data_IF_457830915845
#
_entry.id   IF_457830915845
#
_cell.length_a   1.000
_cell.length_b   1.000
_cell.length_c   1.000
_cell.angle_alpha   90.00
_cell.angle_beta   90.00
_cell.angle_gamma   90.00
#
_symmetry.space_group_name_H-M   'P 1'
#
loop_
_entity.id
_entity.type
_entity.pdbx_description
1 polymer ?
#
# COMPACT_ATOMS: atom_id res chain seq x y z
N UNK A 1 -7.77 -2.81 31.86
CA UNK A 1 -7.83 -4.74 32.77
C UNK A 1 -8.27 -5.51 31.62
N UNK A 2 -9.29 -4.87 31.13
CA UNK A 2 -9.94 -5.79 30.26
C UNK A 2 -9.24 -6.25 28.91
N UNK A 3 -8.55 -4.95 28.39
CA UNK A 3 -7.29 -5.14 27.55
C UNK A 3 -6.01 -5.96 27.67
N UNK A 4 -5.85 -5.98 28.77
CA UNK A 4 -4.63 -6.95 29.15
C UNK A 4 -5.12 -8.15 29.47
N UNK A 5 -6.27 -8.77 29.93
CA UNK A 5 -7.13 -9.62 30.23
C UNK A 5 -7.49 -10.67 28.45
N UNK A 6 -7.69 -10.12 27.99
CA UNK A 6 -7.70 -10.70 26.50
C UNK A 6 -6.57 -10.73 25.44
N UNK A 7 -5.43 -9.85 25.77
CA UNK A 7 -4.16 -10.53 24.85
C UNK A 7 -3.55 -11.69 25.80
N UNK A 8 -3.76 -11.61 27.37
CA UNK A 8 -3.27 -12.51 27.98
C UNK A 8 -4.09 -13.48 27.73
N UNK A 9 -5.52 -13.77 27.27
CA UNK A 9 -6.33 -15.09 26.70
C UNK A 9 -5.58 -15.36 25.42
N UNK A 10 -5.40 -14.28 24.35
CA UNK A 10 -4.99 -14.78 23.32
C UNK A 10 -3.75 -15.61 23.12
N UNK A 11 -2.87 -14.63 23.88
CA UNK A 11 -1.26 -15.22 24.14
C UNK A 11 -1.66 -17.06 24.85
N UNK A 12 -2.86 -17.26 25.70
CA UNK A 12 -3.00 -18.64 26.31
C UNK A 12 -3.42 -19.35 25.14
N UNK A 13 -3.99 -18.81 24.20
CA UNK A 13 -4.71 -19.77 22.67
C UNK A 13 -3.64 -20.26 22.13
N UNK A 14 -2.35 -19.13 21.89
CA UNK A 14 -1.20 -19.18 20.88
C UNK A 14 -0.72 -20.64 21.11
N UNK A 15 -0.35 -20.66 22.81
CA UNK A 15 0.26 -21.61 23.83
C UNK A 15 -0.22 -22.71 23.59
N UNK A 16 -1.69 -22.47 23.75
CA UNK A 16 -1.96 -23.63 24.05
C UNK A 16 -2.65 -24.78 22.61
N UNK A 17 -2.54 -23.55 21.36
CA UNK A 17 -2.36 -24.70 20.28
C UNK A 17 -0.97 -25.15 20.03
N UNK A 18 0.34 -24.72 20.96
CA UNK A 18 1.60 -25.46 20.67
C UNK A 18 1.66 -26.70 21.82
N UNK A 19 0.86 -26.76 22.95
CA UNK A 19 0.48 -27.54 23.80
C UNK A 19 0.05 -28.80 22.57
N UNK A 20 -0.85 -28.21 22.30
CA UNK A 20 -2.13 -29.26 21.23
C UNK A 20 -1.58 -30.06 20.08
N UNK A 21 -0.49 -29.29 19.18
CA UNK A 21 0.10 -29.62 18.55
C UNK A 21 1.06 -31.17 19.10
N UNK A 22 2.09 -30.76 20.19
CA UNK A 22 2.85 -31.84 21.11
C UNK A 22 1.97 -32.89 21.04
N UNK A 23 0.77 -32.70 21.60
CA UNK A 23 0.01 -33.85 22.11
C UNK A 23 -0.57 -34.59 20.82
N UNK A 24 -0.80 -33.95 19.93
CA UNK A 24 -0.71 -34.52 18.65
C UNK A 24 0.11 -35.53 18.15
N UNK A 25 1.78 -34.99 18.28
CA UNK A 25 2.45 -35.33 18.00
C UNK A 25 3.07 -36.72 18.57
N UNK A 26 2.76 -36.72 19.56
CA UNK A 26 2.80 -37.63 20.84
C UNK A 26 1.82 -38.83 20.53
N UNK A 27 0.76 -38.05 20.20
CA UNK A 27 -0.32 -39.45 19.43
C UNK A 27 -0.07 -39.87 18.22
N UNK A 28 0.89 -39.61 17.16
CA UNK A 28 1.09 -39.91 16.05
C UNK A 28 2.28 -40.84 16.25
N UNK A 29 3.45 -40.08 17.32
CA UNK A 29 4.42 -41.38 17.56
C UNK A 29 4.08 -42.24 18.52
N UNK A 30 3.17 -42.52 19.50
CA UNK A 30 2.79 -43.99 20.34
C UNK A 30 1.75 -44.50 18.91
N UNK A 31 0.96 -43.76 17.89
CA UNK A 31 0.41 -45.10 16.81
C UNK A 31 1.27 -45.52 15.76
N UNK A 32 2.45 -44.68 15.76
CA UNK A 32 3.94 -45.14 14.67
C UNK A 32 4.64 -46.69 15.64
N UNK A 33 5.12 -46.26 16.93
CA UNK A 33 5.35 -47.54 17.54
C UNK A 33 4.33 -48.46 17.67
N UNK A 34 2.64 -48.45 18.27
CA UNK A 34 2.36 -49.39 18.80
C UNK A 34 1.95 -50.20 16.74
N UNK A 35 2.19 -49.75 15.67
CA UNK A 35 1.98 -50.38 14.42
C UNK A 35 2.90 -51.06 14.23
N UNK A 36 4.54 -50.36 14.51
CA UNK A 36 5.78 -51.03 14.66
C UNK A 36 5.83 -52.15 14.94
N UNK A 37 5.52 -52.21 16.49
CA UNK A 37 5.35 -53.34 17.54
C UNK A 37 4.35 -54.60 16.71
N UNK A 38 3.21 -53.70 16.51
CA UNK A 38 2.25 -54.89 15.64
C UNK A 38 3.12 -56.01 14.85
N UNK A 39 3.72 -54.95 14.28
CA UNK A 39 4.69 -55.65 12.86
C UNK A 39 5.62 -56.85 13.32
N UNK A 40 6.46 -56.32 14.35
CA UNK A 40 7.23 -56.97 14.67
C UNK A 40 6.78 -57.89 15.73
N UNK A 41 5.73 -58.19 16.25
CA UNK A 41 4.87 -59.83 17.01
C UNK A 41 3.99 -59.95 16.15
N UNK A 42 4.75 -61.29 15.23
CA UNK A 42 3.84 -61.95 14.29
C UNK A 42 2.52 -63.22 14.79
N UNK A 43 1.88 -62.32 15.92
CA UNK A 43 0.77 -63.51 16.47
C UNK A 43 -0.50 -62.60 16.73
N UNK A 44 -1.46 -63.58 16.69
CA UNK A 44 -2.81 -62.83 16.73
C UNK A 44 -3.40 -61.98 18.44
N UNK A 45 -2.59 -62.71 19.41
CA UNK A 45 -2.89 -62.25 20.31
C UNK A 45 -2.50 -60.92 20.89
N UNK A 46 -1.23 -60.46 19.93
CA UNK A 46 -0.84 -59.24 20.26
C UNK A 46 -1.77 -57.80 19.82
N UNK A 47 -2.04 -58.58 18.25
CA UNK A 47 -3.08 -57.70 17.73
C UNK A 47 -4.79 -56.77 18.98
N UNK A 48 -5.02 -58.24 19.54
CA UNK A 48 -6.44 -57.97 20.66
C UNK A 48 -5.87 -57.18 21.81
N UNK A 49 -4.19 -56.89 22.04
CA UNK A 49 -3.48 -56.41 23.01
C UNK A 49 -3.70 -54.82 22.56
N UNK A 50 -3.17 -54.39 21.34
CA UNK A 50 -2.51 -53.25 20.96
C UNK A 50 -3.85 -52.31 20.57
N UNK A 51 -4.89 -53.09 19.93
CA UNK A 51 -5.79 -52.49 19.70
C UNK A 51 -6.47 -51.34 20.73
N UNK A 52 -6.71 -51.33 21.93
CA UNK A 52 -7.36 -50.22 23.17
C UNK A 52 -5.87 -49.20 23.03
N UNK A 53 -4.87 -49.84 22.66
CA UNK A 53 -3.49 -48.68 23.15
C UNK A 53 -3.72 -47.45 21.87
N UNK A 54 -3.83 -48.47 20.74
CA UNK A 54 -3.35 -47.34 19.43
C UNK A 54 -4.87 -46.73 19.42
N UNK A 55 -6.11 -47.33 19.53
CA UNK A 55 -7.64 -46.54 19.95
C UNK A 55 -7.32 -44.96 21.00
N UNK A 56 -6.93 -45.29 21.48
CA UNK A 56 -6.18 -44.19 22.78
C UNK A 56 -5.08 -43.26 22.06
N UNK A 57 -4.52 -43.82 21.70
CA UNK A 57 -3.35 -42.86 21.08
C UNK A 57 -4.00 -42.22 19.29
N UNK A 58 -4.73 -42.88 19.02
CA UNK A 58 -5.60 -42.38 17.99
C UNK A 58 -6.65 -40.83 18.01
N UNK A 59 -7.09 -40.98 19.32
CA UNK A 59 -7.47 -40.28 20.44
C UNK A 59 -6.53 -39.42 20.66
N UNK A 60 -5.67 -38.88 20.80
CA UNK A 60 -4.71 -37.98 21.32
C UNK A 60 -4.32 -37.39 20.05
N UNK A 61 -4.16 -37.99 18.90
CA UNK A 61 -3.96 -37.43 17.53
C UNK A 61 -4.46 -36.70 17.12
N UNK A 62 -5.82 -37.16 16.99
CA UNK A 62 -7.01 -36.28 16.39
C UNK A 62 -7.57 -35.04 17.81
N UNK A 63 -7.86 -35.38 18.69
CA UNK A 63 -7.91 -34.33 20.08
C UNK A 63 -7.25 -33.12 20.05
N UNK A 64 -5.81 -33.58 19.67
CA UNK A 64 -4.37 -32.72 19.76
C UNK A 64 -4.76 -31.67 18.41
N UNK A 65 -4.83 -32.45 17.26
CA UNK A 65 -4.52 -31.48 15.67
C UNK A 65 -6.34 -31.23 15.86
N UNK A 66 -7.54 -31.08 16.48
CA UNK A 66 -8.10 -30.09 16.38
C UNK A 66 -8.16 -29.15 17.17
N UNK A 67 -7.56 -29.51 18.65
CA UNK A 67 -7.67 -28.34 19.62
C UNK A 67 -6.70 -27.42 18.88
N UNK A 68 -5.36 -28.29 18.30
CA UNK A 68 -4.55 -27.42 17.56
C UNK A 68 -5.21 -26.28 16.29
N UNK A 69 -5.58 -26.95 16.09
CA UNK A 69 -6.73 -26.05 14.53
C UNK A 69 -8.03 -25.20 15.05
N UNK A 70 -8.38 -25.50 16.19
CA UNK A 70 -9.11 -24.65 16.73
C UNK A 70 -8.71 -23.51 17.41
N UNK A 71 -7.72 -23.44 18.24
CA UNK A 71 -6.70 -22.58 18.33
C UNK A 71 -6.20 -21.70 17.82
N UNK A 72 -5.43 -22.21 16.74
CA UNK A 72 -4.73 -21.70 15.64
C UNK A 72 -6.08 -20.48 15.21
N UNK A 73 -7.40 -20.65 14.66
CA UNK A 73 -8.33 -20.24 14.21
C UNK A 73 -8.77 -19.06 15.03
N UNK A 74 -9.20 -19.56 16.18
CA UNK A 74 -9.40 -18.87 17.74
C UNK A 74 -8.53 -17.51 17.92
N UNK A 75 -7.19 -17.69 18.22
CA UNK A 75 -6.22 -16.42 18.99
C UNK A 75 -6.28 -15.36 17.90
N UNK A 76 -6.62 -15.04 16.67
CA UNK A 76 -6.23 -14.17 16.33
C UNK A 76 -7.39 -13.65 16.41
N UNK A 77 -8.66 -14.01 16.49
CA UNK A 77 -10.20 -13.69 16.47
C UNK A 77 -10.14 -12.84 18.00
N UNK A 78 -9.81 -13.56 19.00
CA UNK A 78 -9.71 -12.78 20.17
C UNK A 78 -8.50 -11.89 20.46
N UNK A 79 -7.35 -11.78 19.86
CA UNK A 79 -6.24 -11.14 19.64
C UNK A 79 -6.76 -9.29 18.97
N UNK A 80 -7.52 -9.95 18.06
CA UNK A 80 -8.21 -8.87 17.48
C UNK A 80 -9.46 -8.03 18.40
N UNK A 81 -10.63 -9.05 19.10
CA UNK A 81 -11.57 -8.54 19.66
C UNK A 81 -10.75 -7.86 20.99
N UNK A 82 -9.74 -8.38 21.34
CA UNK A 82 -9.14 -7.57 22.85
C UNK A 82 -8.45 -5.94 22.38
N UNK A 83 -8.29 -6.14 21.64
CA UNK A 83 -6.87 -4.98 20.55
C UNK A 83 -8.20 -3.71 19.93
N UNK A 84 -9.06 -4.40 19.25
CA UNK A 84 -10.42 -3.22 19.25
C UNK A 84 -11.69 -3.44 19.75
N UNK A 85 -12.07 -2.13 20.34
CA UNK A 85 -12.68 -1.95 20.90
C UNK A 85 -14.43 -2.75 20.41
N UNK A 86 -15.36 -2.21 21.00
CA UNK A 86 -16.74 -3.24 21.53
C UNK A 86 -16.93 -2.92 19.70
N UNK A 87 -17.46 -3.83 18.67
CA UNK A 87 -17.72 -3.85 17.85
C UNK A 87 -18.93 -5.28 17.09
N UNK A 88 -20.22 -4.59 16.49
CA UNK A 88 -21.16 -5.07 16.44
C UNK A 88 -21.73 -6.49 16.00
N UNK A 89 -22.23 -7.63 16.07
CA UNK A 89 -22.10 -8.74 16.04
C UNK A 89 -21.82 -9.50 14.69
N UNK A 90 -21.74 -8.36 13.29
CA UNK A 90 -21.46 -8.60 12.14
C UNK A 90 -20.29 -8.77 11.67
N UNK A 91 -19.39 -8.96 12.59
CA UNK A 91 -17.54 -8.53 12.31
C UNK A 91 -17.02 -9.60 12.39
N UNK A 92 -17.77 -10.58 13.73
CA UNK A 92 -17.17 -11.99 13.65
C UNK A 92 -17.83 -13.22 12.89
N UNK A 93 -19.23 -12.67 12.42
CA UNK A 93 -19.28 -13.33 11.45
C UNK A 93 -18.64 -13.14 9.88
N UNK A 94 -18.55 -11.79 9.75
CA UNK A 94 -17.21 -11.54 8.69
C UNK A 94 -16.01 -12.20 9.00
N UNK A 95 -15.07 -12.43 9.97
CA UNK A 95 -13.84 -13.31 9.96
C UNK A 95 -13.88 -14.76 9.92
N UNK A 96 -15.49 -15.39 10.20
CA UNK A 96 -15.66 -16.60 9.58
C UNK A 96 -15.97 -16.81 8.16
N UNK A 97 -16.96 -15.76 7.61
CA UNK A 97 -16.94 -15.62 6.06
C UNK A 97 -15.74 -15.63 4.93
N UNK A 98 -14.75 -14.74 5.58
CA UNK A 98 -13.43 -14.97 5.22
C UNK A 98 -12.79 -16.28 5.04
N UNK A 99 -13.05 -17.28 5.68
CA UNK A 99 -12.71 -18.46 5.63
C UNK A 99 -13.60 -19.58 3.94
N UNK A 100 -14.80 -18.90 3.10
CA UNK A 100 -15.62 -19.15 2.45
C UNK A 100 -14.92 -18.05 0.86
N UNK A 101 -14.64 -17.54 0.87
CA UNK A 101 -14.64 -16.38 0.07
C UNK A 101 -15.34 -15.32 -0.72
N UNK A 102 -15.86 -14.66 0.41
CA UNK A 102 -16.51 -13.10 0.22
C UNK A 102 -16.02 -12.34 1.26
N UNK A 103 -14.81 -11.41 -0.06
CA UNK A 103 -13.96 -11.13 0.97
C UNK A 103 -14.56 -9.81 0.97
N UNK A 104 -14.50 -8.65 1.93
CA UNK A 104 -14.84 -7.14 1.80
C UNK A 104 -13.93 -6.40 0.83
N UNK A 105 -14.64 -5.89 0.66
CA UNK A 105 -13.63 -4.62 -0.76
C UNK A 105 -11.91 -4.89 -0.26
N UNK A 106 -11.26 -4.47 -1.08
CA UNK A 106 -9.83 -4.01 -1.30
C UNK A 106 -9.89 -3.08 -0.41
N UNK A 107 -10.57 -1.85 -0.57
CA UNK A 107 -10.32 -1.09 0.50
C UNK A 107 -10.95 -0.66 1.79
N UNK A 108 -11.19 -1.78 2.36
CA UNK A 108 -11.56 -2.19 4.03
C UNK A 108 -10.61 -2.76 4.72
N UNK A 109 -9.58 -3.41 4.49
CA UNK A 109 -8.87 -4.05 4.85
C UNK A 109 -7.37 -3.31 5.05
N UNK A 110 -7.45 -1.97 3.81
CA UNK A 110 -6.50 -0.87 4.45
C UNK A 110 -6.86 0.15 5.34
N UNK A 111 -7.74 -0.11 6.19
CA UNK A 111 -8.38 0.98 7.48
C UNK A 111 -7.51 0.16 8.64
N UNK A 112 -7.44 -0.76 8.49
CA UNK A 112 -6.68 -1.12 9.85
C UNK A 112 -5.14 -1.28 9.78
N UNK A 113 -5.10 -0.22 11.16
CA UNK A 113 -3.24 -0.21 11.45
C UNK A 113 -3.16 -0.99 13.01
N UNK A 114 -2.15 -1.56 13.45
CA UNK A 114 -0.48 -1.06 12.75
C UNK A 114 0.23 -1.96 12.32
N UNK A 115 0.17 -2.90 12.25
CA UNK A 115 1.12 -4.32 11.45
C UNK A 115 0.45 -5.28 10.51
N UNK A 116 0.65 -5.26 9.56
CA UNK A 116 -0.22 -6.33 9.02
C UNK A 116 0.74 -7.77 9.55
N UNK A 117 -0.37 -8.34 9.86
CA UNK A 117 -0.24 -9.94 10.97
C UNK A 117 0.62 -10.73 10.32
N UNK A 118 0.27 -10.70 8.82
CA UNK A 118 1.02 -12.32 8.18
C UNK A 118 2.50 -11.37 7.14
N UNK A 119 3.28 -12.16 6.83
CA UNK A 119 4.14 -12.54 6.32
C UNK A 119 4.09 -12.38 4.28
N UNK A 120 2.92 -12.40 4.47
CA UNK A 120 2.21 -12.71 2.86
C UNK A 120 1.22 -11.24 2.80
N UNK A 121 0.95 -10.70 1.96
CA UNK A 121 -0.17 -10.19 1.26
C UNK A 121 -0.44 -10.33 -0.07
N UNK A 122 -1.82 -10.18 -0.85
CA UNK A 122 -1.80 -10.25 -1.98
C UNK A 122 -0.91 -9.19 -3.09
N UNK A 123 -0.44 -9.47 -3.93
CA UNK A 123 0.24 -9.09 -4.72
C UNK A 123 -0.61 -8.30 -6.17
N UNK A 124 -0.25 -6.58 -5.23
CA UNK A 124 -0.99 -5.05 -6.00
C UNK A 124 -0.50 -5.21 -7.49
N UNK A 125 0.11 -5.80 -7.85
CA UNK A 125 1.14 -6.26 -9.57
C UNK A 125 -0.41 -7.36 -10.49
N UNK A 126 -1.01 -7.80 -9.52
CA UNK A 126 -1.85 -8.79 -10.26
C UNK A 126 -3.27 -8.21 -10.17
N UNK A 127 -3.51 -8.04 -11.80
CA UNK A 127 -5.16 -7.26 -11.93
C UNK A 127 -6.17 -8.54 -11.56
N UNK A 128 -7.20 -7.37 -11.09
CA UNK A 128 -8.17 -7.91 -10.59
C UNK A 128 -9.14 -8.73 -11.95
N UNK A 129 -9.41 -10.05 -12.07
CA UNK A 129 -10.00 -10.31 -13.10
C UNK A 129 -8.43 -11.31 -14.41
N UNK A 130 -7.69 -11.44 -14.44
CA UNK A 130 -6.31 -12.49 -14.59
C UNK A 130 -7.18 -13.90 -14.11
N UNK A 131 -6.17 -14.29 -15.17
CA UNK A 131 -6.71 -15.63 -15.00
C UNK A 131 -6.02 -16.39 -13.61
N UNK A 132 -4.83 -16.08 -13.24
CA UNK A 132 -3.96 -16.42 -12.17
C UNK A 132 -5.34 -16.22 -10.40
N UNK A 133 -6.31 -14.98 -10.12
CA UNK A 133 -6.85 -15.03 -9.55
C UNK A 133 -8.37 -16.03 -9.99
N UNK A 134 -9.02 -16.13 -11.31
CA UNK A 134 -9.97 -16.69 -11.30
C UNK A 134 -9.59 -18.74 -10.93
N UNK A 135 -8.24 -18.81 -10.83
CA UNK A 135 -7.15 -20.11 -10.48
C UNK A 135 -7.12 -20.54 -9.65
N UNK A 136 -7.13 -19.62 -8.38
CA UNK A 136 -6.92 -19.24 -7.27
C UNK A 136 -8.29 -19.68 -6.26
N UNK A 137 -9.76 -19.00 -6.93
CA UNK A 137 -10.54 -18.81 -6.65
C UNK A 137 -11.40 -20.83 -6.44
N UNK A 138 -10.80 -21.05 -7.58
CA UNK A 138 -11.42 -22.20 -7.85
C UNK A 138 -10.71 -23.69 -7.12
N UNK A 139 -9.16 -23.14 -6.64
CA UNK A 139 -8.48 -23.89 -6.18
C UNK A 139 -8.67 -24.24 -4.73
N UNK A 140 -9.04 -22.72 -4.17
CA UNK A 140 -9.80 -22.81 -3.24
C UNK A 140 -11.30 -23.60 -2.91
N UNK A 141 -12.06 -23.13 -4.05
CA UNK A 141 -13.11 -23.87 -3.98
C UNK A 141 -12.99 -25.97 -3.71
N UNK A 142 -12.09 -26.19 -4.53
CA UNK A 142 -11.57 -27.42 -4.59
C UNK A 142 -10.98 -28.15 -3.45
N UNK A 143 -10.32 -27.08 -2.39
CA UNK A 143 -10.21 -27.19 -1.32
C UNK A 143 -10.67 -27.15 0.07
N UNK A 144 -12.17 -26.45 -0.22
CA UNK A 144 -13.09 -26.67 0.24
C UNK A 144 -13.98 -27.74 0.12
N UNK A 145 -14.11 -28.16 -0.43
CA UNK A 145 -15.06 -29.41 -0.74
C UNK A 145 -14.10 -30.45 -0.42
N UNK A 146 -12.97 -30.92 -0.59
CA UNK A 146 -12.22 -31.59 -0.56
C UNK A 146 -12.37 -32.28 1.06
N UNK A 147 -11.79 -30.75 1.86
CA UNK A 147 -11.97 -30.71 3.65
C UNK A 147 -13.45 -31.07 4.23
N UNK A 148 -14.12 -30.72 3.47
CA UNK A 148 -15.74 -31.21 4.04
C UNK A 148 -16.12 -32.81 3.82
N UNK A 149 -15.60 -33.02 2.43
CA UNK A 149 -15.72 -34.76 2.10
C UNK A 149 -15.06 -35.75 2.97
N UNK A 150 -13.47 -35.14 3.40
CA UNK A 150 -12.71 -35.92 4.44
C UNK A 150 -13.14 -35.49 6.13
N UNK A 151 -14.02 -34.63 6.68
CA UNK A 151 -15.13 -34.26 7.54
C UNK A 151 -15.89 -35.33 7.86
N UNK A 152 -16.80 -35.14 6.62
CA UNK A 152 -17.71 -36.49 6.32
C UNK A 152 -17.73 -37.84 6.48
N UNK A 153 -16.71 -38.13 5.98
CA UNK A 153 -16.08 -39.16 6.18
C UNK A 153 -15.19 -39.91 7.28
N UNK A 154 -14.67 -38.91 7.91
CA UNK A 154 -14.44 -39.11 9.79
C UNK A 154 -15.26 -39.25 10.54
N UNK A 155 -16.49 -39.25 10.22
CA UNK A 155 -17.69 -38.71 10.92
C UNK A 155 -18.57 -40.47 10.92
N UNK A 156 -18.21 -40.89 9.59
CA UNK A 156 -18.83 -42.32 9.38
C UNK A 156 -18.14 -43.35 10.24
N UNK A 157 -18.57 -44.38 11.28
CA UNK A 157 -17.89 -45.18 12.17
C UNK A 157 -17.10 -46.55 11.54
N UNK A 158 -16.74 -46.49 10.17
CA UNK A 158 -15.78 -47.05 9.39
C UNK A 158 -14.54 -46.71 9.07
N UNK A 159 -14.03 -45.61 9.81
CA UNK A 159 -13.71 -44.32 9.50
C UNK A 159 -11.46 -44.34 8.91
N UNK A 160 -11.13 -45.65 9.12
CA UNK A 160 -9.59 -45.24 9.36
C UNK A 160 -9.14 -45.35 7.90
N UNK A 161 -9.57 -46.33 6.93
CA UNK A 161 -8.60 -46.48 5.69
C UNK A 161 -9.26 -45.47 4.44
N UNK A 162 -10.85 -45.01 4.53
CA UNK A 162 -11.47 -44.06 3.81
C UNK A 162 -10.78 -42.63 4.44
N UNK A 163 -10.67 -42.36 5.55
CA UNK A 163 -9.96 -40.70 5.37
C UNK A 163 -8.66 -40.64 5.42
N UNK A 164 -7.66 -42.02 5.40
CA UNK A 164 -6.06 -42.29 4.53
C UNK A 164 -6.62 -41.70 3.06
N UNK A 165 -7.76 -42.47 2.34
CA UNK A 165 -7.66 -41.99 0.94
C UNK A 165 -8.39 -40.60 0.79
N UNK A 166 -9.50 -40.26 1.44
CA UNK A 166 -10.05 -39.23 1.28
C UNK A 166 -8.67 -37.52 1.49
N UNK A 167 -7.87 -37.80 2.11
CA UNK A 167 -6.57 -37.43 3.11
C UNK A 167 -5.55 -37.41 1.48
N UNK A 168 -5.14 -38.98 0.89
CA UNK A 168 -4.17 -38.86 -0.03
C UNK A 168 -5.16 -38.04 -1.47
N UNK A 169 -6.47 -38.00 -1.74
CA UNK A 169 -7.39 -37.14 -2.75
C UNK A 169 -6.96 -35.59 -2.48
N UNK A 170 -7.36 -35.22 -1.08
CA UNK A 170 -7.08 -33.80 -1.06
C UNK A 170 -5.52 -33.78 -1.33
N UNK A 171 -4.48 -34.76 -1.17
CA UNK A 171 -2.91 -34.29 -1.36
C UNK A 171 -2.95 -34.41 -3.15
N UNK A 172 -3.41 -35.37 -3.15
CA UNK A 172 -3.19 -35.32 -4.98
C UNK A 172 -3.52 -33.68 -5.85
N UNK A 173 -4.91 -33.26 -5.38
CA UNK A 173 -5.63 -32.12 -5.68
C UNK A 173 -4.54 -31.03 -5.30
N UNK A 174 -4.30 -31.03 -4.57
CA UNK A 174 -3.21 -29.87 -4.19
C UNK A 174 -1.73 -30.29 -4.77
N UNK A 175 -1.41 -31.32 -5.10
CA UNK A 175 -0.22 -31.57 -5.98
C UNK A 175 -0.42 -31.63 -7.59
N UNK A 176 -1.62 -31.62 -7.94
CA UNK A 176 -2.27 -31.65 -9.65
C UNK A 176 -1.49 -30.46 -9.99
N UNK A 177 -0.95 -30.72 -11.09
CA UNK A 177 -0.46 -29.77 -12.14
C UNK A 177 -1.76 -28.29 -12.42
N UNK A 178 -1.53 -27.49 -12.35
CA UNK A 178 -2.50 -26.15 -12.41
C UNK A 178 -3.40 -25.49 -10.77
N UNK A 179 -2.76 -26.23 -9.80
CA UNK A 179 -3.28 -25.47 -8.68
C UNK A 179 -2.23 -24.15 -8.52
N UNK A 180 -3.01 -22.64 -8.76
CA UNK A 180 -1.42 -21.37 -9.05
C UNK A 180 -0.44 -21.70 -7.56
N UNK A 181 0.34 -21.36 -8.02
CA UNK A 181 1.02 -21.04 -7.04
C UNK A 181 0.97 -20.23 -6.37
N UNK A 182 0.64 -19.82 -4.79
CA UNK A 182 0.61 -19.17 -4.22
C UNK A 182 1.57 -17.37 -4.16
N UNK A 183 2.96 -18.01 -4.66
CA UNK A 183 3.74 -16.88 -5.31
C UNK A 183 2.86 -15.84 -6.62
N UNK A 184 2.08 -16.75 -7.15
CA UNK A 184 1.73 -15.60 -8.25
C UNK A 184 0.39 -14.74 -7.86
N UNK A 185 -0.16 -14.65 -6.90
CA UNK A 185 -1.46 -14.12 -6.03
C UNK A 185 -0.81 -13.46 -4.76
N UNK A 186 0.48 -13.95 -3.90
CA UNK A 186 1.14 -13.26 -3.00
C UNK A 186 2.41 -12.71 -3.03
N UNK A 187 2.65 -11.55 -2.61
CA UNK A 187 4.27 -10.74 -2.33
C UNK A 187 3.83 -11.14 -0.90
N UNK A 188 5.39 -11.02 -0.65
CA UNK A 188 5.79 -10.99 0.57
C UNK A 188 5.60 -9.24 0.92
N UNK A 189 5.05 -9.64 2.41
CA UNK A 189 4.48 -8.14 3.07
C UNK A 189 5.60 -7.78 3.98
N UNK A 190 5.84 -6.70 4.34
CA UNK A 190 6.49 -5.35 5.64
C UNK A 190 5.91 -5.41 6.33
N UNK A 191 6.30 -4.85 7.49
CA UNK A 191 5.32 -4.03 8.88
C UNK A 191 4.57 -3.08 8.07
N UNK A 192 5.74 -2.48 7.34
CA UNK A 192 4.88 -1.13 7.30
C UNK A 192 4.31 -0.80 5.60
N UNK A 193 3.55 -2.21 5.03
CA UNK A 193 3.09 -2.55 3.52
C UNK A 193 2.16 -1.66 3.60
N UNK A 194 1.02 -1.00 4.15
CA UNK A 194 -0.04 -0.52 4.44
C UNK A 194 0.01 0.61 4.90
N UNK A 195 0.84 1.08 5.71
CA UNK A 195 1.21 2.42 5.91
C UNK A 195 1.31 3.64 5.05
N UNK A 196 0.12 4.29 4.84
CA UNK A 196 0.14 5.50 4.18
C UNK A 196 1.22 6.47 4.77
N UNK A 197 1.72 7.65 3.98
CA UNK A 197 2.81 8.72 4.27
C UNK A 197 2.03 9.49 5.39
N UNK A 198 2.00 9.93 6.20
CA UNK A 198 2.11 10.89 7.28
C UNK A 198 2.07 12.71 6.90
N UNK A 199 2.88 12.99 5.89
CA UNK A 199 3.53 13.90 5.33
C UNK A 199 2.49 14.82 5.04
N UNK A 200 1.14 14.44 4.46
CA UNK A 200 0.18 15.46 4.19
C UNK A 200 0.35 15.92 2.49
N UNK A 201 1.80 15.66 1.99
CA UNK A 201 2.57 16.07 1.25
C UNK A 201 3.32 17.55 0.99
N UNK A 202 3.33 17.70 1.87
CA UNK A 202 3.89 19.43 2.58
C UNK A 202 5.04 19.84 1.77
N UNK A 203 4.87 20.59 1.63
CA UNK A 203 6.03 21.40 0.53
C UNK A 203 7.66 21.63 0.99
N UNK A 204 7.44 21.92 2.52
CA UNK A 204 8.78 22.44 3.25
C UNK A 204 9.26 20.58 2.89
N UNK A 205 8.60 19.27 3.38
CA UNK A 205 8.60 18.20 3.57
C UNK A 205 9.80 17.44 2.62
N UNK A 206 8.70 18.13 1.80
CA UNK A 206 9.20 17.84 0.01
C UNK A 206 10.85 18.34 -0.48
N UNK A 207 10.71 19.72 0.04
CA UNK A 207 12.57 20.10 0.20
C UNK A 207 14.05 19.72 0.52
N UNK A 208 13.35 19.54 2.41
CA UNK A 208 13.94 18.50 2.89
C UNK A 208 14.47 17.20 2.87
N UNK A 209 13.23 16.25 2.33
CA UNK A 209 13.43 14.92 1.39
C UNK A 209 14.87 14.91 0.45
N UNK A 210 14.23 16.49 -0.77
CA UNK A 210 15.39 16.56 -1.37
C UNK A 210 16.63 16.91 -0.84
N UNK A 211 16.79 17.43 0.22
CA UNK A 211 18.35 17.40 0.59
C UNK A 211 18.54 15.97 1.35
N UNK A 212 17.99 15.31 1.91
CA UNK A 212 18.57 14.19 2.16
C UNK A 212 18.87 13.05 1.34
N UNK A 213 18.25 13.24 0.04
CA UNK A 213 18.57 12.47 -0.89
C UNK A 213 19.43 12.43 -2.05
N UNK A 214 19.79 14.05 -1.96
CA UNK A 214 21.43 14.23 -2.35
C UNK A 214 22.03 13.84 -1.62
N UNK A 215 22.10 14.22 -0.43
CA UNK A 215 23.13 13.53 0.55
C UNK A 215 23.42 12.15 0.51
N UNK A 216 22.52 11.22 0.28
CA UNK A 216 22.48 9.79 0.69
C UNK A 216 22.05 9.14 -0.54
N UNK A 217 21.84 9.48 -1.46
CA UNK A 217 20.90 8.66 -2.44
C UNK A 217 21.43 9.07 -3.89
N UNK A 218 22.09 10.56 -3.78
CA UNK A 218 22.63 10.57 -5.42
C UNK A 218 23.71 10.47 -5.94
N UNK A 219 24.36 10.17 -5.09
CA UNK A 219 25.69 9.78 -5.92
C UNK A 219 26.14 8.16 -6.08
N UNK A 220 25.07 7.75 -6.17
CA UNK A 220 24.44 6.53 -6.81
C UNK A 220 23.60 6.30 -7.95
N UNK A 221 22.49 7.00 -7.76
CA UNK A 221 20.85 6.76 -8.29
C UNK A 221 21.34 8.35 -9.14
N UNK A 222 22.14 9.13 -9.01
CA UNK A 222 21.81 10.07 -9.68
C UNK A 222 21.00 11.84 -9.29
N UNK A 223 21.20 12.62 -9.26
CA UNK A 223 20.74 13.88 -8.81
C UNK A 223 19.39 14.06 -9.44
N UNK A 224 18.86 13.14 -10.24
CA UNK A 224 17.65 13.18 -11.09
C UNK A 224 17.03 11.95 -10.72
N UNK A 225 17.65 11.14 -10.14
CA UNK A 225 17.35 9.07 -10.34
C UNK A 225 16.85 8.66 -10.99
N UNK A 226 18.05 8.82 -11.92
CA UNK A 226 17.91 7.50 -13.52
C UNK A 226 19.32 6.77 -13.29
N UNK A 227 19.73 6.43 -12.05
CA UNK A 227 20.83 5.38 -11.91
C UNK A 227 21.81 5.75 -12.16
N UNK A 228 21.90 6.90 -13.21
CA UNK A 228 23.60 7.70 -13.46
C UNK A 228 24.59 8.33 -12.16
N UNK A 229 24.27 8.11 -11.37
CA UNK A 229 24.92 8.46 -10.32
C UNK A 229 26.52 8.49 -10.66
N UNK A 230 27.76 9.01 -10.07
CA UNK A 230 29.00 8.88 -10.30
C UNK A 230 29.49 7.25 -9.43
N UNK A 231 28.71 6.74 -8.32
CA UNK A 231 29.33 5.78 -8.35
C UNK A 231 27.94 4.99 -8.81
N UNK A 232 27.39 5.01 -10.14
CA UNK A 232 26.32 3.73 -10.47
C UNK A 232 27.22 2.67 -11.15
N UNK A 233 28.13 3.06 -11.76
CA UNK A 233 28.84 1.95 -12.67
C UNK A 233 29.99 1.04 -11.62
N UNK A 234 30.21 1.73 -10.38
CA UNK A 234 30.83 0.27 -9.45
C UNK A 234 29.95 -0.36 -8.31
N UNK A 235 29.12 -0.07 -8.75
CA UNK A 235 27.91 -1.03 -8.20
C UNK A 235 27.90 -2.33 -8.48
N UNK A 236 27.63 -3.81 -7.38
CA UNK A 236 27.42 -4.99 -8.03
C UNK A 236 26.36 -5.07 -8.83
N UNK A 237 25.34 -4.43 -8.56
CA UNK A 237 24.06 -4.24 -9.33
C UNK A 237 23.55 -2.58 -9.75
N UNK A 238 23.59 -2.80 -11.09
CA UNK A 238 23.19 -0.92 -11.25
C UNK A 238 21.58 -0.68 -10.41
N UNK A 239 22.19 0.68 -10.38
CA UNK A 239 21.11 1.12 -9.03
C UNK A 239 19.74 1.70 -10.46
N UNK A 240 18.61 1.01 -9.49
CA UNK A 240 17.39 1.42 -9.60
C UNK A 240 17.16 2.56 -10.04
N UNK A 241 16.14 2.93 -11.34
CA UNK A 241 15.57 4.35 -11.64
C UNK A 241 14.54 4.38 -10.97
N UNK A 242 14.57 5.69 -9.91
CA UNK A 242 13.14 6.05 -9.20
C UNK A 242 12.46 7.16 -9.61
N UNK A 243 12.25 6.64 -10.96
CA UNK A 243 11.53 7.63 -11.75
C UNK A 243 9.76 6.71 -11.13
N UNK A 244 8.62 7.48 -12.51
CA UNK A 244 7.19 7.07 -12.19
C UNK A 244 6.93 5.83 -12.32
N UNK A 245 7.22 4.57 -13.12
CA UNK A 245 7.30 3.34 -12.62
C UNK A 245 7.54 2.53 -11.01
N UNK A 246 8.18 3.70 -10.25
CA UNK A 246 8.29 3.23 -8.70
C UNK A 246 7.19 3.18 -7.91
N UNK A 247 6.33 4.39 -8.55
CA UNK A 247 4.83 4.49 -7.35
C UNK A 247 4.12 3.92 -8.14
N UNK A 248 3.94 3.45 -9.16
CA UNK A 248 2.72 2.70 -10.16
C UNK A 248 2.11 1.27 -9.22
N UNK A 249 3.18 0.50 -8.94
CA UNK A 249 2.73 -0.65 -8.48
C UNK A 249 3.47 -1.17 -7.18
N UNK A 250 2.98 -0.16 -6.14
CA UNK A 250 4.33 -0.60 -4.81
C UNK A 250 3.25 0.47 -4.33
N UNK A 251 3.29 0.10 -2.91
CA UNK A 251 2.93 0.62 -1.61
C UNK A 251 4.04 1.51 -1.02
N UNK A 252 3.34 2.66 -0.77
CA UNK A 252 4.56 3.78 0.02
C UNK A 252 5.29 3.41 0.88
N UNK A 253 4.21 2.68 1.61
CA UNK A 253 5.08 1.79 3.54
C UNK A 253 5.91 0.78 2.96
N UNK A 254 6.04 -0.19 1.47
CA UNK A 254 7.43 -0.89 1.40
C UNK A 254 7.95 0.07 0.76
N UNK A 255 8.10 1.10 0.25
CA UNK A 255 8.95 1.62 -0.27
C UNK A 255 9.82 2.03 0.73
N UNK A 256 8.99 2.72 2.15
CA UNK A 256 9.46 3.48 3.14
C UNK A 256 10.08 2.01 4.07
N UNK A 257 9.76 1.37 3.69
CA UNK A 257 10.54 0.02 4.69
C UNK A 257 11.79 -0.34 3.80
N UNK A 258 11.77 -0.18 2.53
CA UNK A 258 13.19 -0.39 1.82
C UNK A 258 14.08 0.71 1.80
N UNK A 259 13.64 1.66 2.24
CA UNK A 259 15.07 2.91 2.33
C UNK A 259 15.21 2.99 3.67
N UNK A 260 14.63 2.33 4.50
CA UNK A 260 15.27 2.13 6.13
C UNK A 260 15.94 0.85 6.66
N UNK A 261 15.75 -0.30 5.63
CA UNK A 261 15.97 -1.80 6.12
C UNK A 261 16.66 -1.88 5.27
N UNK A 262 16.30 -1.54 3.56
CA UNK A 262 17.54 -1.90 2.45
C UNK A 262 16.75 -2.97 1.89
N UNK A 263 17.37 -3.77 0.92
CA UNK A 263 16.68 -4.68 0.25
C UNK A 263 17.40 -6.11 0.99
N UNK A 264 16.21 -6.40 1.65
CA UNK A 264 16.37 -7.69 2.48
C UNK A 264 16.04 -9.11 1.33
N UNK A 265 17.54 -9.29 0.30
CA UNK A 265 17.75 -10.53 -0.72
C UNK A 265 16.93 -11.85 0.11
N UNK A 266 16.06 -12.06 1.08
CA UNK A 266 15.85 -13.42 1.18
C UNK A 266 17.24 -14.55 1.71
N UNK A 267 18.64 -14.12 1.61
CA UNK A 267 19.26 -14.42 1.72
C UNK A 267 20.32 -13.75 2.80
N UNK A 268 20.11 -13.76 4.13
CA UNK A 268 21.32 -13.72 5.06
C UNK A 268 22.38 -14.66 4.61
N UNK A 269 23.61 -13.96 4.07
CA UNK A 269 24.41 -14.36 4.08
C UNK A 269 25.23 -13.62 2.89
N UNK A 270 25.09 -12.92 1.68
CA UNK A 270 25.88 -12.04 0.89
C UNK A 270 25.88 -10.57 1.43
N UNK A 271 26.93 -11.06 2.30
CA UNK A 271 27.72 -9.67 3.11
C UNK A 271 28.29 -8.45 1.56
N UNK A 272 27.40 -7.64 1.58
CA UNK A 272 28.03 -6.25 0.74
C UNK A 272 26.84 -5.33 0.33
N UNK A 273 25.71 -5.94 0.16
CA UNK A 273 24.35 -5.24 -0.55
C UNK A 273 23.58 -4.64 0.36
N UNK A 274 23.81 -4.20 1.87
CA UNK A 274 22.73 -3.48 2.57
C UNK A 274 22.77 -2.11 3.00
N UNK A 275 22.34 -1.34 1.27
CA UNK A 275 22.10 0.14 1.53
C UNK A 275 20.81 0.33 2.63
N UNK A 276 20.81 0.37 3.60
CA UNK A 276 20.31 0.44 4.14
C UNK A 276 20.01 2.02 5.26
N UNK A 277 19.41 3.09 5.29
CA UNK A 277 19.83 3.86 5.46
C UNK A 277 18.70 4.12 7.24
N UNK A 278 18.24 3.40 8.06
CA UNK A 278 17.64 3.27 9.00
C UNK A 278 18.52 3.97 10.09
N UNK A 279 19.39 3.67 10.03
CA UNK A 279 20.40 4.58 10.78
C UNK A 279 21.04 5.96 10.45
N UNK A 280 20.80 6.49 9.64
CA UNK A 280 21.05 7.69 9.38
C UNK A 280 19.68 8.05 8.93
N UNK A 281 18.46 8.33 8.58
CA UNK A 281 17.60 8.87 8.34
C UNK A 281 16.08 8.44 9.30
N UNK A 282 15.73 9.33 9.87
CA UNK A 282 14.11 8.77 10.80
C UNK A 282 13.36 8.16 10.27
N UNK A 283 12.27 7.48 10.34
CA UNK A 283 11.01 7.43 10.29
C UNK A 283 10.54 8.62 9.09
N UNK A 284 10.51 9.72 9.44
CA UNK A 284 10.15 10.79 8.95
C UNK A 284 11.12 11.31 8.14
N UNK A 285 11.69 11.36 7.99
CA UNK A 285 13.09 11.76 6.46
C UNK A 285 12.75 10.77 5.95
N UNK A 286 12.77 9.43 6.03
CA UNK A 286 12.30 8.72 5.22
C UNK A 286 11.44 8.64 3.71
N UNK A 287 10.40 9.11 4.94
CA UNK A 287 8.98 9.50 3.93
C UNK A 287 8.56 10.82 3.42
N UNK A 288 9.97 11.44 3.99
CA UNK A 288 10.28 13.14 3.14
C UNK A 288 10.95 12.84 1.66
N UNK A 289 11.74 11.88 2.20
CA UNK A 289 12.60 11.66 0.64
C UNK A 289 11.65 11.09 -0.83
N UNK A 290 10.93 9.77 -0.05
CA UNK A 290 9.43 9.77 -0.78
C UNK A 290 8.78 10.57 -1.49
N UNK A 291 8.05 11.22 -0.97
CA UNK A 291 7.78 12.78 -1.43
C UNK A 291 8.20 13.16 -2.31
N UNK A 292 9.87 13.87 -2.34
CA UNK A 292 10.30 14.13 -2.97
C UNK A 292 11.10 13.65 -4.34
N UNK A 293 10.83 12.21 -4.06
CA UNK A 293 10.75 11.46 -5.41
C UNK A 293 9.65 11.50 -6.34
N UNK A 294 9.06 11.52 -5.22
CA UNK A 294 6.77 11.57 -5.92
C UNK A 294 6.60 12.72 -6.63
N UNK A 295 7.52 13.89 -5.96
CA UNK A 295 7.20 15.15 -7.11
C UNK A 295 8.08 14.93 -7.92
N UNK A 296 9.27 14.62 -8.21
CA UNK A 296 10.37 14.75 -9.26
C UNK A 296 9.80 13.59 -10.41
N UNK A 297 9.29 12.16 -10.09
CA UNK A 297 8.11 11.95 -10.99
C UNK A 297 7.42 12.51 -11.72
N UNK A 298 6.34 12.70 -10.66
CA UNK A 298 5.15 13.62 -11.42
C UNK A 298 6.01 14.52 -12.92
N UNK A 299 7.03 15.33 -12.29
CA UNK A 299 7.40 16.28 -13.34
C UNK A 299 8.02 15.38 -14.96
N UNK A 300 8.81 14.23 -14.24
CA UNK A 300 9.21 13.30 -15.68
C UNK A 300 7.82 12.89 -16.38
N UNK A 301 6.88 13.07 -15.74
CA UNK A 301 5.49 12.32 -16.08
C UNK A 301 5.16 13.31 -17.38
N UNK A 302 4.59 14.70 -16.76
CA UNK A 302 4.57 15.88 -17.75
C UNK A 302 5.63 16.32 -18.66
N UNK A 303 7.03 15.65 -18.56
CA UNK A 303 7.71 15.71 -19.90
C UNK A 303 7.68 14.53 -21.09
N UNK A 304 6.69 13.60 -20.49
CA UNK A 304 6.57 12.47 -21.81
C UNK A 304 5.11 12.51 -22.03
N UNK A 305 4.24 12.80 -20.97
CA UNK A 305 2.93 12.75 -20.74
C UNK A 305 1.90 14.43 -21.36
N UNK A 306 0.71 14.45 -21.96
CA UNK A 306 0.01 15.74 -21.79
C UNK A 306 -0.58 15.51 -20.71
N UNK A 307 -0.36 15.09 -19.53
CA UNK A 307 -0.67 15.34 -17.90
C UNK A 307 -0.23 14.07 -17.43
N UNK A 308 -0.32 13.88 -15.85
CA UNK A 308 -0.15 13.33 -14.88
C UNK A 308 -0.81 12.06 -14.87
N UNK A 309 -0.07 10.90 -14.72
CA UNK A 309 -0.87 9.56 -14.96
C UNK A 309 -1.24 8.92 -13.97
N UNK A 310 -0.53 9.50 -12.77
CA UNK A 310 -0.68 9.12 -11.04
C UNK A 310 -1.77 10.15 -10.54
N UNK A 311 -2.06 9.78 -9.86
CA UNK A 311 -2.82 10.90 -8.61
C UNK A 311 -2.36 11.56 -7.48
N UNK A 312 -1.38 12.59 -7.83
CA UNK A 312 -0.56 13.73 -7.24
C UNK A 312 -1.37 14.59 -6.24
N UNK A 313 -0.90 14.57 -4.86
CA UNK A 313 -1.84 15.63 -3.96
C UNK A 313 -1.14 17.35 -4.15
N UNK A 314 -1.86 17.85 -4.48
CA UNK A 314 -0.89 19.40 -4.65
C UNK A 314 0.35 19.35 -3.09
N UNK A 315 1.24 19.73 -3.65
CA UNK A 315 2.01 20.17 -2.13
C UNK A 315 1.65 21.31 -1.57
N UNK A 316 1.30 20.90 -0.41
CA UNK A 316 0.40 21.53 0.75
C UNK A 316 1.54 22.44 1.02
N UNK A 317 0.98 23.99 1.81
CA UNK A 317 1.67 25.24 1.72
C UNK A 317 1.01 25.93 3.01
N UNK A 318 1.54 26.54 3.82
CA UNK A 318 0.91 27.98 4.28
C UNK A 318 0.65 28.80 3.77
N UNK A 319 -0.88 29.89 3.45
CA UNK A 319 -1.31 30.30 3.28
C UNK A 319 -1.84 31.44 4.19
N UNK A 320 -1.59 32.41 3.58
CA UNK A 320 -2.67 33.56 3.84
C UNK A 320 -3.51 34.12 2.74
N UNK A 321 -4.63 34.35 3.22
CA UNK A 321 -5.99 34.59 2.54
C UNK A 321 -6.83 36.60 2.94
N UNK A 322 -6.54 37.22 2.16
CA UNK A 322 -6.84 38.29 2.37
C UNK A 322 -8.61 38.37 3.13
N UNK A 323 -9.39 37.43 2.03
CA UNK A 323 -11.10 37.45 2.51
C UNK A 323 -11.27 35.93 2.89
N UNK A 324 -10.23 34.83 3.30
CA UNK A 324 -10.54 33.39 3.95
C UNK A 324 -9.79 33.52 5.16
N UNK A 325 -9.66 34.11 6.05
CA UNK A 325 -9.16 33.98 7.43
C UNK A 325 -8.97 32.82 7.75
N UNK A 326 -10.14 31.99 7.98
CA UNK A 326 -9.64 30.82 8.38
C UNK A 326 -8.44 29.51 7.51
N UNK A 327 -8.32 30.22 6.69
CA UNK A 327 -7.56 29.20 5.37
C UNK A 327 -5.88 29.77 6.01
N UNK A 328 -5.31 28.58 6.48
CA UNK A 328 -3.93 28.67 6.74
C UNK A 328 -2.95 27.69 6.38
N UNK A 329 -3.55 27.17 5.11
CA UNK A 329 -2.97 25.83 4.56
C UNK A 329 -3.88 25.88 3.08
N UNK A 330 -3.03 25.26 2.04
CA UNK A 330 -3.48 24.44 0.78
C UNK A 330 -4.99 23.83 1.12
N UNK A 331 -3.99 22.67 1.99
CA UNK A 331 -5.30 21.28 2.84
C UNK A 331 -6.77 21.83 3.42
N UNK A 332 -6.42 23.34 3.75
CA UNK A 332 -7.91 23.89 4.37
C UNK A 332 -9.12 24.02 3.23
N UNK A 333 -8.57 24.52 2.18
CA UNK A 333 -9.52 24.69 0.72
C UNK A 333 -9.97 23.55 0.06
N UNK A 334 -9.85 22.59 0.56
CA UNK A 334 -10.41 21.39 -0.06
C UNK A 334 -11.91 21.55 0.38
N UNK A 335 -12.65 20.87 -0.73
CA UNK A 335 -14.05 21.15 -1.07
C UNK A 335 -13.73 22.60 -2.51
N UNK A 336 -12.98 23.39 -2.22
CA UNK A 336 -13.22 24.35 -3.92
C UNK A 336 -12.01 23.50 -4.54
N UNK A 337 -12.75 24.64 -5.72
CA UNK A 337 -11.38 24.67 -6.92
C UNK A 337 -10.17 25.22 -6.44
N UNK A 338 -9.13 25.05 -6.92
CA UNK A 338 -7.86 26.22 -6.53
C UNK A 338 -7.14 26.36 -7.89
N UNK A 339 -7.10 27.68 -8.08
CA UNK A 339 -5.79 27.58 -9.08
C UNK A 339 -4.36 28.32 -8.66
N UNK A 340 -3.81 27.82 -8.66
CA UNK A 340 -2.13 28.32 -7.91
C UNK A 340 -1.27 28.49 -9.35
N UNK A 341 -1.00 29.92 -8.78
CA UNK A 341 -0.14 30.93 -10.34
C UNK A 341 1.42 30.59 -9.50
N UNK A 342 2.02 30.60 -9.85
CA UNK A 342 3.69 31.08 -10.41
C UNK A 342 4.26 32.10 -10.80
N UNK A 343 4.37 33.05 -10.35
CA UNK A 343 4.60 34.51 -10.50
C UNK A 343 5.48 35.11 -9.74
N UNK A 344 6.23 35.99 -10.19
CA UNK A 344 7.32 36.94 -9.94
C UNK A 344 7.38 38.25 -10.02
N UNK A 345 7.53 39.37 -9.72
CA UNK A 345 7.24 41.04 -9.53
C UNK A 345 7.20 40.82 -10.55
N UNK A 346 6.16 41.84 -11.22
CA UNK A 346 6.05 42.24 -13.01
C UNK A 346 5.69 40.79 -13.22
N UNK A 347 5.61 39.69 -13.44
CA UNK A 347 4.66 39.00 -14.25
C UNK A 347 3.18 39.12 -14.39
N UNK A 348 2.40 39.22 -15.83
CA UNK A 348 1.30 40.12 -15.84
C UNK A 348 -0.03 39.28 -14.87
N UNK A 349 -0.91 39.66 -14.21
CA UNK A 349 -2.01 39.37 -13.55
C UNK A 349 -3.31 38.33 -14.07
N UNK A 350 -3.67 36.97 -14.05
CA UNK A 350 -3.90 35.62 -14.55
C UNK A 350 -5.71 36.65 -14.28
N UNK A 351 -6.66 37.14 -15.23
CA UNK A 351 -7.50 37.37 -14.47
C UNK A 351 -8.31 36.52 -13.49
N UNK A 352 -9.24 36.44 -12.48
CA UNK A 352 -9.74 36.31 -11.86
C UNK A 352 -11.00 35.58 -12.49
N UNK A 353 -11.32 34.25 -11.76
CA UNK A 353 -12.61 33.41 -12.56
C UNK A 353 -13.24 33.08 -11.10
N UNK A 354 -14.60 33.14 -11.17
CA UNK A 354 -15.57 33.17 -9.46
C UNK A 354 -15.71 32.04 -9.10
N UNK A 355 -15.38 30.80 -9.83
CA UNK A 355 -15.03 28.82 -10.02
C UNK A 355 -14.35 28.70 -9.29
N UNK A 356 -13.24 29.61 -8.71
CA UNK A 356 -11.83 28.98 -8.29
C UNK A 356 -11.46 30.35 -7.41
N UNK A 357 -11.05 29.30 -6.35
CA UNK A 357 -10.14 30.04 -5.57
C UNK A 357 -8.13 29.88 -6.12
N UNK A 358 -7.95 31.70 -6.19
CA UNK A 358 -6.53 31.70 -6.69
C UNK A 358 -5.64 32.35 -5.80
N UNK A 359 -4.45 31.53 -5.93
CA UNK A 359 -3.53 31.25 -5.22
C UNK A 359 -2.03 32.25 -5.70
N UNK A 360 -1.23 32.91 -5.15
CA UNK A 360 -0.37 33.23 -5.95
C UNK A 360 0.97 32.61 -5.10
N UNK A 361 2.27 31.86 -5.64
CA UNK A 361 3.48 31.65 -5.08
C UNK A 361 4.27 32.80 -6.23
N UNK A 362 4.67 33.56 -4.84
CA UNK A 362 5.70 34.21 -5.31
C UNK A 362 7.11 34.04 -4.64
N UNK A 363 8.26 33.98 -5.16
CA UNK A 363 9.58 34.18 -4.17
C UNK A 363 9.99 35.69 -3.51
N UNK A 364 9.90 35.53 -2.64
CA UNK A 364 11.15 36.62 -1.74
C UNK A 364 10.63 37.81 -1.73
N UNK A 365 9.00 37.66 -1.64
CA UNK A 365 8.52 38.98 -1.34
C UNK A 365 7.49 38.66 0.02
N UNK A 366 7.22 39.48 1.00
CA UNK A 366 5.87 39.70 1.92
C UNK A 366 4.73 39.75 0.95
N UNK A 367 4.04 38.73 1.62
CA UNK A 367 2.50 39.20 0.92
C UNK A 367 1.55 40.14 1.19
N UNK A 368 2.30 41.97 1.53
CA UNK A 368 1.51 42.48 2.62
C UNK A 368 1.17 43.55 0.89
N UNK A 369 1.89 43.20 -0.02
CA UNK A 369 1.69 44.23 -1.28
C UNK A 369 1.03 43.22 -2.07
N UNK A 370 0.69 42.30 -2.13
CA UNK A 370 0.14 41.25 -3.51
C UNK A 370 -1.24 41.09 -2.88
N UNK A 371 -2.13 41.09 -1.70
CA UNK A 371 -3.20 41.15 -1.09
C UNK A 371 -4.22 42.28 -0.72
N UNK A 372 -5.23 42.82 -1.28
CA UNK A 372 -6.30 43.59 -0.81
C UNK A 372 -6.17 44.87 -0.70
N UNK A 373 -5.02 45.42 -2.55
CA UNK A 373 -5.71 46.46 -2.82
C UNK A 373 -6.66 46.09 -4.27
N UNK A 374 -7.51 47.32 -4.59
CA UNK A 374 -8.81 47.30 -5.13
C UNK A 374 -8.37 46.24 -6.67
N UNK A 375 -6.58 46.23 -6.79
CA UNK A 375 -5.95 45.88 -8.13
C UNK A 375 -5.81 43.68 -7.45
N UNK A 376 -6.20 43.53 -6.54
CA UNK A 376 -6.03 42.88 -6.18
C UNK A 376 -6.56 41.39 -6.79
N UNK A 377 -5.59 40.33 -7.79
CA UNK A 377 -6.10 39.24 -8.50
C UNK A 377 -6.33 37.81 -7.56
N UNK A 378 -5.75 38.03 -6.83
CA UNK A 378 -5.28 36.46 -6.06
C UNK A 378 -6.35 36.76 -4.52
N UNK A 379 -6.52 35.79 -4.27
CA UNK A 379 -7.54 35.54 -3.30
C UNK A 379 -6.51 35.35 -1.84
N UNK A 380 -5.27 34.45 -1.81
CA UNK A 380 -4.85 33.51 -1.38
C UNK A 380 -3.03 33.96 -1.69
N UNK A 381 -2.29 34.13 -0.77
CA UNK A 381 -0.68 33.68 -1.29
C UNK A 381 -0.06 33.30 0.25
N UNK A 382 1.13 32.84 -0.47
CA UNK A 382 2.02 32.36 0.06
C UNK A 382 3.21 33.13 1.16
N UNK A 383 3.07 33.27 2.70
CA UNK A 383 3.56 34.43 3.65
C UNK A 383 4.90 34.63 3.31
N UNK A 384 5.33 33.13 3.52
CA UNK A 384 7.02 32.94 3.39
C UNK A 384 8.00 33.69 2.14
N UNK A 385 8.61 34.47 2.07
CA UNK A 385 9.93 34.82 1.06
C UNK A 385 10.29 33.30 0.83
N UNK A 386 10.93 32.04 1.43
CA UNK A 386 11.14 31.21 0.79
C UNK A 386 10.60 29.89 0.46
N UNK A 387 10.91 29.82 -0.93
CA UNK A 387 10.11 29.23 -1.80
C UNK A 387 10.02 27.79 -1.81
N UNK A 388 9.69 26.97 -0.68
CA UNK A 388 9.76 25.42 -0.59
C UNK A 388 8.59 25.46 -1.97
N UNK A 389 7.63 25.91 -1.37
CA UNK A 389 6.32 25.47 -2.00
C UNK A 389 6.78 25.91 -3.95
N UNK A 390 7.47 27.28 -4.19
CA UNK A 390 7.55 27.40 -5.54
C UNK A 390 8.75 25.98 -5.86
N UNK A 391 10.04 25.67 -5.56
CA UNK A 391 10.66 24.23 -5.75
C UNK A 391 9.59 23.29 -5.87
N UNK A 392 8.69 23.17 -4.64
CA UNK A 392 8.38 21.89 -4.70
C UNK A 392 7.60 21.46 -6.10
N UNK A 393 6.42 22.83 -6.47
CA UNK A 393 5.76 22.80 -7.72
C UNK A 393 6.88 22.91 -8.96
N UNK A 394 8.11 23.32 -8.88
CA UNK A 394 9.11 23.44 -9.88
C UNK A 394 9.21 21.90 -10.33
N UNK A 395 10.03 20.77 -9.17
CA UNK A 395 9.82 19.76 -9.16
C UNK A 395 8.48 18.91 -10.29
N UNK A 396 7.88 19.02 -9.14
CA UNK A 396 5.97 18.75 -10.01
C UNK A 396 5.89 19.05 -11.54
N UNK A 397 6.43 20.25 -12.08
CA UNK A 397 6.31 20.33 -13.48
C UNK A 397 7.08 20.13 -14.10
N UNK A 398 8.13 19.39 -13.40
CA UNK A 398 9.66 19.17 -14.08
C UNK A 398 10.27 19.85 -15.06
N UNK A 399 10.40 21.22 -14.19
CA UNK A 399 11.28 22.31 -14.37
C UNK A 399 12.23 23.03 -13.50
N UNK A 400 13.33 23.85 -13.70
CA UNK A 400 13.78 24.45 -12.71
C UNK A 400 13.54 25.43 -12.19
N UNK A 401 13.29 25.66 -11.45
CA UNK A 401 12.94 26.97 -10.38
C UNK A 401 12.90 28.31 -11.15
N UNK A 402 14.19 28.45 -11.87
CA UNK A 402 13.96 29.42 -13.02
C UNK A 402 12.63 29.87 -13.97
N UNK A 403 12.81 28.94 -14.27
CA UNK A 403 11.61 28.38 -15.63
C UNK A 403 9.76 28.33 -15.31
N UNK A 404 9.68 28.28 -13.76
CA UNK A 404 8.14 28.32 -13.00
C UNK A 404 7.60 29.73 -13.65
N UNK A 405 7.98 30.48 -13.87
CA UNK A 405 6.98 32.02 -13.52
C UNK A 405 6.79 31.97 -14.83
N UNK A 406 5.07 32.31 -14.45
CA UNK A 406 4.06 32.57 -15.32
C UNK A 406 3.45 30.61 -15.17
N UNK A 407 3.19 29.86 -14.90
CA UNK A 407 2.91 28.96 -14.82
C UNK A 407 2.05 28.30 -13.58
N UNK A 408 0.57 27.65 -14.34
CA UNK A 408 -0.60 27.79 -13.56
C UNK A 408 -0.63 26.06 -13.57
N UNK A 409 -1.58 25.95 -12.10
CA UNK A 409 -1.79 24.67 -11.90
C UNK A 409 -2.89 24.65 -11.74
N UNK A 410 -3.81 23.47 -11.80
CA UNK A 410 -5.05 23.69 -11.36
C UNK A 410 -5.91 22.14 -10.37
N UNK A 411 -6.21 22.54 -9.35
CA UNK A 411 -5.91 21.45 -8.12
C UNK A 411 -7.85 21.39 -7.76
N UNK A 412 -8.42 20.00 -7.82
CA UNK A 412 -9.52 19.93 -7.74
C UNK A 412 -10.38 19.99 -6.49
N UNK A 413 -11.68 19.51 -5.73
CA UNK A 413 -12.08 20.04 -4.73
C UNK A 413 -11.45 18.65 -3.50
N UNK A 414 -10.80 17.66 -4.03
CA UNK A 414 -9.66 16.34 -3.58
C UNK A 414 -8.43 17.29 -2.73
N UNK A 415 -8.45 17.96 -3.66
CA UNK A 415 -6.76 18.09 -3.09
C UNK A 415 -5.79 17.63 -4.02
N UNK A 416 -5.95 17.46 -4.98
CA UNK A 416 -5.65 16.59 -5.83
C UNK A 416 -5.35 17.51 -7.46
N UNK A 417 -3.69 17.37 -7.84
CA UNK A 417 -3.45 18.32 -8.75
C UNK A 417 -4.14 17.84 -10.35
N UNK A 418 -4.94 18.65 -11.26
CA UNK A 418 -5.50 17.73 -12.65
C UNK A 418 -4.78 18.44 -13.72
N UNK A 419 -4.72 19.78 -13.48
CA UNK A 419 -3.78 20.37 -14.72
C UNK A 419 -2.59 21.29 -14.80
N UNK A 420 -2.14 21.43 -15.61
CA UNK A 420 -0.64 21.88 -15.18
C UNK A 420 -0.79 23.34 -17.37
N UNK A 421 -0.55 24.80 -17.19
CA UNK A 421 -0.46 25.17 -17.99
C UNK A 421 1.17 25.73 -17.78
N UNK A 422 1.97 25.29 -18.86
CA UNK A 422 3.07 25.98 -18.99
C UNK A 422 3.15 27.47 -18.72
N UNK A 423 4.42 28.34 -18.45
CA UNK A 423 4.62 29.37 -19.02
C UNK A 423 4.48 29.99 -20.04
N UNK A 424 3.89 31.21 -20.15
CA UNK A 424 3.23 31.52 -21.85
C UNK A 424 2.36 30.94 -22.29
N UNK A 425 1.87 29.82 -22.30
CA UNK A 425 0.86 29.25 -22.85
C UNK A 425 -0.49 29.25 -22.44
N UNK A 426 -0.83 30.71 -23.13
CA UNK A 426 -2.28 30.60 -22.56
C UNK A 426 -3.76 29.85 -22.92
N UNK A 427 -3.80 28.96 -23.63
CA UNK A 427 -4.81 28.39 -24.30
C UNK A 427 -4.50 27.10 -23.85
N UNK A 428 -3.46 26.39 -24.22
CA UNK A 428 -3.47 24.91 -23.58
C UNK A 428 -2.88 24.33 -22.12
N UNK A 429 -4.27 23.85 -21.87
CA UNK A 429 -4.12 22.77 -20.17
C UNK A 429 -3.91 21.56 -20.51
N UNK A 430 -3.17 21.00 -19.95
CA UNK A 430 -2.60 19.73 -20.04
C UNK A 430 -3.82 18.73 -19.39
N UNK A 431 -4.11 17.67 -20.08
CA UNK A 431 -4.69 17.04 -19.74
C UNK A 431 -5.04 16.06 -18.81
N UNK A 432 -6.34 16.80 -17.70
CA UNK A 432 -7.06 16.24 -16.73
C UNK A 432 -7.46 14.78 -16.29
N UNK A 433 -7.52 13.90 -16.99
CA UNK A 433 -8.38 12.80 -17.54
C UNK A 433 -6.89 11.22 -17.55
N UNK A 434 -5.98 11.90 -17.55
CA UNK A 434 -4.63 11.34 -17.93
C UNK A 434 -4.51 10.16 -16.77
N UNK A 435 -4.85 10.69 -15.20
CA UNK A 435 -4.94 9.57 -14.91
C UNK A 435 -5.80 8.27 -14.38
N UNK A 436 -7.17 8.36 -15.10
CA UNK A 436 -8.14 7.63 -14.94
C UNK A 436 -8.04 6.42 -16.25
N UNK A 437 -7.12 6.88 -17.41
CA UNK A 437 -6.66 6.18 -18.21
C UNK A 437 -5.78 4.74 -18.49
N UNK A 438 -6.11 3.36 -18.50
CA UNK A 438 -5.19 2.33 -18.92
C UNK A 438 -4.75 2.63 -20.37
N UNK A 439 -3.79 3.29 -20.54
CA UNK A 439 -3.18 3.26 -21.78
C UNK A 439 -3.61 4.47 -22.82
N UNK A 440 -2.80 4.51 -23.63
CA UNK A 440 -2.47 5.76 -24.72
C UNK A 440 -3.78 6.73 -25.20
N UNK A 441 -3.30 7.84 -24.69
CA UNK A 441 -3.85 9.03 -25.06
C UNK A 441 -3.73 9.28 -26.87
N UNK A 442 -4.90 9.60 -27.39
CA UNK A 442 -5.12 10.24 -29.06
C UNK A 442 -4.47 11.58 -29.07
N UNK A 443 -3.58 11.81 -30.19
CA UNK A 443 -3.04 13.13 -30.27
C UNK A 443 -4.26 14.14 -29.79
N UNK A 444 -5.41 14.34 -30.12
CA UNK A 444 -6.19 15.37 -30.31
C UNK A 444 -7.28 15.45 -28.72
N UNK A 445 -6.67 14.43 -27.81
CA UNK A 445 -7.10 14.41 -26.45
C UNK A 445 -5.89 15.41 -25.73
N UNK A 446 -4.88 16.15 -26.18
CA UNK A 446 -3.25 16.33 -25.66
C UNK A 446 -3.39 17.55 -25.14
N UNK A 447 -4.44 18.59 -25.11
CA UNK A 447 -4.88 19.82 -24.50
C UNK A 447 -6.40 19.91 -24.23
N UNK A 448 -6.81 20.52 -23.16
CA UNK A 448 -7.78 21.48 -22.91
C UNK A 448 -8.26 22.53 -23.65
N UNK A 449 -9.23 22.62 -24.46
CA UNK A 449 -9.47 23.71 -25.39
C UNK A 449 -10.36 24.47 -24.20
N UNK A 450 -9.03 25.93 -23.48
CA UNK A 450 -9.48 26.52 -22.49
C UNK A 450 -9.76 26.07 -21.10
N UNK A 451 -9.89 27.22 -20.39
CA UNK A 451 -10.11 26.97 -18.97
C UNK A 451 -11.66 25.92 -18.63
N UNK A 452 -12.54 26.37 -19.06
CA UNK A 452 -14.15 26.37 -18.94
C UNK A 452 -14.10 24.27 -18.84
N UNK A 453 -13.89 24.52 -20.20
CA UNK A 453 -13.79 22.38 -20.57
C UNK A 453 -12.93 22.06 -19.68
N UNK A 454 -11.68 22.56 -19.09
CA UNK A 454 -10.87 21.86 -18.71
C UNK A 454 -11.70 21.45 -16.96
N UNK A 455 -12.09 22.31 -16.94
CA UNK A 455 -12.70 22.57 -15.60
C UNK A 455 -13.91 21.57 -15.44
N UNK A 456 -14.65 21.16 -16.72
CA UNK A 456 -15.87 20.43 -16.68
C UNK A 456 -15.12 18.94 -16.66
N UNK A 457 -14.51 18.94 -17.63
CA UNK A 457 -13.57 17.47 -17.04
C UNK A 457 -12.92 17.46 -15.88
N UNK A 458 -12.49 17.88 -15.00
CA UNK A 458 -11.93 17.82 -14.03
C UNK A 458 -12.98 17.11 -13.39
N UNK A 459 -14.39 17.71 -13.19
CA UNK A 459 -15.40 17.55 -12.05
C UNK A 459 -16.02 15.79 -12.87
N UNK A 460 -16.61 15.70 -14.47
CA UNK A 460 -17.16 14.89 -14.87
C UNK A 460 -15.74 13.40 -14.36
N UNK A 461 -14.79 13.32 -14.12
CA UNK A 461 -13.73 12.32 -13.47
C UNK A 461 -13.01 12.84 -12.55
N UNK A 462 -13.79 12.82 -11.39
CA UNK A 462 -12.96 12.85 -9.86
C UNK A 462 -12.22 11.98 -9.53
N UNK A 463 -11.07 12.33 -9.41
CA UNK A 463 -9.71 11.19 -9.26
C UNK A 463 -9.95 10.21 -7.92
N UNK A 464 -10.13 9.11 -8.26
CA UNK A 464 -10.60 7.90 -7.34
C UNK A 464 -9.06 8.24 -6.47
N UNK A 465 -8.89 8.33 -5.21
CA UNK A 465 -7.99 8.03 -4.59
C UNK A 465 -6.86 6.91 -4.86
N UNK A 466 -6.25 6.96 -5.04
CA UNK A 466 -5.37 5.03 -5.67
C UNK A 466 -5.52 4.42 -4.47
N UNK A 467 -5.74 2.93 -4.48
CA UNK A 467 -7.07 2.16 -3.50
C UNK A 467 -6.36 1.71 -2.58
N UNK A 468 -5.56 2.92 -1.66
CA UNK A 468 -4.81 2.88 -0.87
C UNK A 468 -5.24 4.17 0.56
N UNK A 469 -6.24 4.83 -0.09
CA UNK A 469 -7.22 5.37 1.31
C UNK A 469 -8.30 5.67 0.82
N UNK A 470 -9.38 4.93 1.13
CA UNK A 470 -10.75 5.29 1.53
C UNK A 470 -11.20 5.51 3.02
N UNK A 471 -11.98 7.38 2.11
CA UNK A 471 -12.30 8.26 3.75
C UNK A 471 -12.91 7.60 4.39
N UNK A 472 -13.11 7.78 5.93
CA UNK A 472 -13.76 7.99 6.58
C UNK A 472 -15.30 7.97 6.44
#
# INVERSE_FOLDING_TARGET
MLHELGIAAALGLRWLHWIAVTAALYGLLRTATAIWQERALAGSDARTRLRPRMQASLRWLMGGAWLALGCALAWPVVYAASVSGPQPPGVWASMALAAQGWLPSWSELGQWHPAWVSSWRPDAGVPPGSRALARGEQAAAWLGAAFLAGAGVAFARQASWRLAAAMAVVACLLLAPGTPRPELVLAPATPHTFRQPPTDFDAERILAGARHYQQLCASCHGAKGRGDGPLAARQPRWPSVLGPALFEHRHAGDLHWRVRQGLGDGTEGKAGTSHAYGAALSSQDAWDVLDYLRAGAAGAELADHPGWRQALPAPDMALRCARLPHVQRLRDLRGQRVRIHAAHAGTPPVMPDPRLVDVVLRPGETLRDTLGSDEGWADCGVPDAMSAAWQAYAWVAGREAAQLDGAQFLVDRGGWLRAYQAPGDTLAWSAPDTMCEPGEIAPDQRTGEGLSDTLQRIDTQPVRPPLFRARS
#
